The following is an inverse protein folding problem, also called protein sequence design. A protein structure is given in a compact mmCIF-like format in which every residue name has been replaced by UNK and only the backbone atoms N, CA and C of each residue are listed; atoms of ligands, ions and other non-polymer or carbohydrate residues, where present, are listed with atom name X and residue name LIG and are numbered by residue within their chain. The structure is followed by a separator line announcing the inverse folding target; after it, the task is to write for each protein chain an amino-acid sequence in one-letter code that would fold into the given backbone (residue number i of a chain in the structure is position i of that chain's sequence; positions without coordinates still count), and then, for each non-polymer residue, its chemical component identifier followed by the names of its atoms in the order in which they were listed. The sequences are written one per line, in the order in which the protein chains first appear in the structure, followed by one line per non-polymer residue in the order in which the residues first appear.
data_IF_957307959569
#
_entry.id   IF_957307959569
#
_cell.length_a   1.000
_cell.length_b   1.000
_cell.length_c   1.000
_cell.angle_alpha   90.00
_cell.angle_beta   90.00
_cell.angle_gamma   90.00
#
_symmetry.space_group_name_H-M   'P 1'
#
loop_
_entity.id
_entity.type
_entity.pdbx_description
1 polymer ?
#
# COMPACT_ATOMS: atom_id res chain seq x y z
N UNK A 1 -15.53 20.63 8.07
CA UNK A 1 -15.23 21.18 6.79
C UNK A 1 -13.88 22.51 7.07
N UNK A 2 -13.20 21.85 6.38
CA UNK A 2 -11.96 23.41 6.63
C UNK A 2 -11.79 24.59 6.41
N UNK A 3 -12.91 24.61 5.66
CA UNK A 3 -13.48 26.37 5.19
C UNK A 3 -13.98 27.20 6.43
N UNK A 4 -14.32 26.78 7.80
CA UNK A 4 -14.91 27.12 8.68
C UNK A 4 -13.77 27.85 9.61
N UNK A 5 -12.57 27.14 9.96
CA UNK A 5 -11.31 27.65 10.68
C UNK A 5 -10.44 27.68 9.86
N UNK A 6 -10.31 28.01 8.59
CA UNK A 6 -9.21 28.79 7.88
C UNK A 6 -9.09 30.09 8.42
N UNK A 7 -7.74 30.51 8.22
CA UNK A 7 -6.97 31.43 8.89
C UNK A 7 -5.59 31.70 8.30
N UNK A 8 -5.80 32.76 7.13
CA UNK A 8 -5.08 33.07 5.90
C UNK A 8 -3.56 33.46 6.91
N UNK A 9 -3.44 33.76 8.11
CA UNK A 9 -2.26 34.18 8.90
C UNK A 9 -1.99 32.45 9.05
N UNK A 10 -2.34 31.47 9.27
CA UNK A 10 -1.69 30.43 9.72
C UNK A 10 -1.25 29.20 8.73
N UNK A 11 -2.65 29.52 7.76
CA UNK A 11 -2.03 28.80 6.26
C UNK A 11 -1.28 28.64 5.68
N UNK A 12 -0.51 27.11 5.39
CA UNK A 12 0.54 27.38 4.78
C UNK A 12 0.64 28.24 3.19
N UNK A 13 1.37 28.43 2.44
CA UNK A 13 1.25 28.75 1.08
C UNK A 13 1.38 27.86 0.10
N UNK A 14 0.50 27.68 -0.91
CA UNK A 14 -0.17 26.77 -1.88
C UNK A 14 1.73 27.05 -2.75
N UNK A 15 1.79 25.90 -3.23
CA UNK A 15 3.09 25.62 -3.73
C UNK A 15 2.64 24.85 -5.09
N UNK A 16 3.06 25.86 -6.59
CA UNK A 16 2.60 25.89 -7.87
C UNK A 16 3.78 25.31 -8.09
N UNK A 17 3.98 24.55 -9.37
CA UNK A 17 4.51 24.58 -10.45
C UNK A 17 4.05 25.56 -11.62
N UNK A 18 5.71 26.49 -12.32
CA UNK A 18 5.13 26.87 -13.75
C UNK A 18 6.17 26.62 -14.96
N UNK A 19 4.76 25.77 -15.29
CA UNK A 19 5.21 25.39 -16.99
C UNK A 19 4.08 25.76 -18.34
N UNK A 20 4.75 26.14 -19.27
CA UNK A 20 3.85 26.30 -20.64
C UNK A 20 2.83 27.84 -20.39
N UNK A 21 3.46 28.54 -19.40
CA UNK A 21 2.57 29.88 -19.25
C UNK A 21 1.72 29.67 -18.11
N UNK A 22 1.52 28.45 -18.02
CA UNK A 22 0.42 27.73 -16.60
C UNK A 22 0.89 27.80 -14.92
N UNK A 23 0.12 27.88 -14.16
CA UNK A 23 0.35 27.66 -12.76
C UNK A 23 -0.13 26.46 -12.57
N UNK A 24 0.06 25.10 -12.19
CA UNK A 24 -0.13 23.80 -11.55
C UNK A 24 0.09 24.15 -10.14
N UNK A 25 -1.25 23.84 -9.41
CA UNK A 25 -1.07 23.38 -8.03
C UNK A 25 -0.97 22.05 -7.50
N UNK A 26 0.50 22.03 -6.83
CA UNK A 26 1.24 20.99 -6.31
C UNK A 26 0.55 20.21 -5.04
N UNK A 27 0.80 21.32 -4.53
CA UNK A 27 -0.19 21.45 -2.76
C UNK A 27 -0.60 22.45 -2.52
N UNK A 28 -1.61 22.57 -1.71
CA UNK A 28 -2.80 23.62 -1.08
C UNK A 28 -3.60 23.52 -1.60
N UNK A 29 -4.85 22.86 -2.38
CA UNK A 29 -5.82 22.99 -3.12
C UNK A 29 -6.98 23.46 -2.07
N UNK A 30 -7.17 23.29 -0.74
CA UNK A 30 -7.94 23.47 0.44
C UNK A 30 -7.62 24.79 1.07
N UNK A 31 -6.51 24.89 0.65
CA UNK A 31 -6.23 26.71 1.22
C UNK A 31 -6.51 27.45 0.15
N UNK A 32 -6.21 26.83 -1.33
CA UNK A 32 -6.74 27.82 -2.07
C UNK A 32 -8.64 27.93 -2.25
N UNK A 33 -9.47 27.08 -2.32
CA UNK A 33 -10.62 26.52 -2.61
C UNK A 33 -11.07 27.37 -1.08
N UNK A 34 -10.62 27.28 0.22
CA UNK A 34 -11.28 28.03 1.55
C UNK A 34 -11.17 29.51 1.62
N UNK A 35 -9.96 30.29 0.69
CA UNK A 35 -9.96 31.68 0.22
C UNK A 35 -10.77 32.46 -0.84
N UNK A 36 -11.00 31.12 -1.79
CA UNK A 36 -11.95 31.65 -2.87
C UNK A 36 -13.27 31.54 -1.74
N UNK A 37 -13.75 30.23 -1.19
CA UNK A 37 -14.84 30.81 -0.16
C UNK A 37 -14.80 31.95 0.41
N UNK A 38 -13.93 32.13 1.18
CA UNK A 38 -14.13 33.10 2.21
C UNK A 38 -14.19 34.70 1.46
N UNK A 39 -13.88 35.04 0.30
CA UNK A 39 -13.90 35.90 -0.15
C UNK A 39 -15.23 36.03 -1.09
N UNK A 40 -16.33 35.64 -0.67
CA UNK A 40 -17.56 35.86 -1.75
C UNK A 40 -17.54 34.73 -2.80
N UNK A 41 -16.83 33.94 -3.19
CA UNK A 41 -16.59 33.49 -4.91
C UNK A 41 -15.24 34.25 -5.78
N UNK A 42 -15.16 35.34 -5.51
CA UNK A 42 -13.89 36.07 -6.00
C UNK A 42 -13.05 35.73 -6.04
N UNK A 43 -12.37 36.31 -7.05
CA UNK A 43 -10.27 35.80 -6.85
C UNK A 43 -10.08 36.50 -6.14
N UNK A 44 -8.90 36.29 -6.06
CA UNK A 44 -7.54 36.81 -5.17
C UNK A 44 -6.16 36.64 -5.09
N UNK A 45 -5.72 37.59 -5.07
CA UNK A 45 -4.29 37.42 -4.90
C UNK A 45 -3.79 36.55 -4.00
N UNK A 46 -2.75 35.24 -4.00
CA UNK A 46 -2.20 34.12 -2.97
C UNK A 46 -0.69 34.38 -3.19
N UNK A 47 -0.31 34.04 -2.25
CA UNK A 47 1.14 34.35 -1.92
C UNK A 47 1.16 32.75 -2.32
N UNK A 48 2.02 32.35 -3.31
CA UNK A 48 2.69 30.84 -3.56
C UNK A 48 3.78 30.86 -3.57
N UNK A 49 4.55 29.21 -3.47
CA UNK A 49 6.11 29.05 -3.73
C UNK A 49 5.84 28.63 -4.57
N UNK A 50 6.25 29.23 -5.78
CA UNK A 50 6.53 28.78 -7.07
C UNK A 50 7.71 28.11 -7.03
N UNK A 51 7.78 27.03 -8.55
CA UNK A 51 8.78 26.27 -8.48
C UNK A 51 8.81 26.43 -10.37
N UNK A 52 9.77 26.80 -10.71
CA UNK A 52 10.18 26.91 -12.28
C UNK A 52 11.29 25.86 -13.05
N UNK A 53 11.02 26.23 -14.16
CA UNK A 53 12.25 24.85 -14.72
C UNK A 53 12.05 23.04 -14.37
N UNK A 54 10.59 22.81 -13.78
CA UNK A 54 10.32 21.34 -13.58
C UNK A 54 10.32 20.87 -14.85
N UNK A 55 10.09 19.10 -14.99
CA UNK A 55 9.58 18.67 -15.72
C UNK A 55 8.13 18.17 -15.03
N UNK A 56 7.44 17.59 -15.70
CA UNK A 56 6.21 17.08 -15.03
C UNK A 56 6.63 15.76 -13.91
N UNK A 57 7.55 15.11 -14.60
CA UNK A 57 8.29 14.06 -13.52
C UNK A 57 8.76 14.72 -12.27
N UNK A 58 9.68 15.70 -12.16
CA UNK A 58 10.41 15.95 -11.23
C UNK A 58 9.19 17.29 -10.41
N UNK A 59 7.87 17.23 -10.79
CA UNK A 59 6.68 17.87 -10.13
C UNK A 59 6.16 16.69 -9.15
N UNK A 60 6.25 15.48 -9.59
CA UNK A 60 5.36 14.60 -8.85
C UNK A 60 6.39 14.06 -7.97
N UNK A 61 7.62 13.92 -8.03
CA UNK A 61 8.53 13.37 -7.01
C UNK A 61 8.65 14.49 -6.11
N UNK A 62 8.66 15.65 -6.00
CA UNK A 62 8.73 16.74 -5.65
C UNK A 62 7.08 16.94 -4.65
N UNK A 63 6.21 16.31 -5.05
CA UNK A 63 4.91 15.98 -4.30
C UNK A 63 4.86 14.77 -3.01
N UNK A 64 6.03 13.46 -3.97
CA UNK A 64 6.00 12.67 -3.06
C UNK A 64 7.11 12.83 -1.86
N UNK A 65 8.17 13.64 -2.06
CA UNK A 65 9.02 14.03 -1.00
C UNK A 65 8.40 14.61 0.09
N UNK A 66 7.42 16.10 -0.45
CA UNK A 66 7.30 17.06 0.77
C UNK A 66 6.22 16.91 2.10
N UNK A 67 7.22 16.19 3.10
CA UNK A 67 6.73 16.39 4.63
C UNK A 67 6.50 17.69 4.73
N UNK A 68 5.25 18.17 4.95
CA UNK A 68 5.03 19.36 5.84
C UNK A 68 4.00 19.27 7.06
N UNK A 69 3.43 20.25 7.50
CA UNK A 69 2.49 20.32 8.49
C UNK A 69 0.84 19.83 7.78
N UNK A 70 0.97 19.30 6.71
CA UNK A 70 -0.01 18.79 6.09
C UNK A 70 -1.02 17.27 6.69
N UNK A 71 -1.64 16.99 6.05
CA UNK A 71 -2.07 15.70 6.19
C UNK A 71 -1.28 14.76 5.51
N UNK A 72 -0.48 13.57 5.84
CA UNK A 72 0.25 12.78 5.40
C UNK A 72 -0.27 12.24 3.84
N UNK A 73 0.42 12.50 2.94
CA UNK A 73 0.12 11.48 1.86
C UNK A 73 0.17 10.12 2.72
N UNK A 74 -1.36 8.99 1.83
CA UNK A 74 -1.19 7.92 2.00
C UNK A 74 -0.09 7.26 1.21
N UNK A 75 0.33 6.11 1.62
CA UNK A 75 1.58 5.12 0.99
C UNK A 75 0.68 5.08 -0.41
N UNK A 76 -0.14 4.49 -1.15
CA UNK A 76 -1.01 4.24 -2.17
C UNK A 76 -0.43 6.13 -3.15
N UNK A 77 -0.80 7.21 -2.74
CA UNK A 77 -0.61 8.11 -3.45
C UNK A 77 0.73 8.50 -3.22
N UNK A 78 1.42 8.36 -2.61
CA UNK A 78 3.32 8.22 -2.44
C UNK A 78 3.86 7.48 -3.61
N UNK A 79 3.12 6.14 -3.30
CA UNK A 79 3.90 5.21 -4.60
C UNK A 79 3.20 5.57 -5.99
N UNK A 80 2.38 5.97 -6.50
CA UNK A 80 1.73 6.78 -7.77
C UNK A 80 2.07 7.43 -8.20
N UNK A 81 2.59 8.90 -6.83
CA UNK A 81 3.31 10.04 -7.26
C UNK A 81 5.38 9.61 -7.87
N UNK A 82 5.25 8.82 -7.12
CA UNK A 82 7.25 8.07 -7.21
C UNK A 82 7.35 7.27 -8.81
N UNK A 83 6.02 6.64 -9.05
CA UNK A 83 6.25 6.16 -10.57
C UNK A 83 5.61 7.14 -11.28
N UNK A 84 5.06 7.75 -11.01
CA UNK A 84 4.85 8.79 -12.32
C UNK A 84 6.58 9.89 -12.41
N UNK A 85 6.75 10.06 -11.25
CA UNK A 85 8.24 11.09 -11.49
C UNK A 85 9.29 9.75 -11.80
N UNK A 86 9.28 8.20 -11.99
CA UNK A 86 10.45 7.23 -12.78
C UNK A 86 11.15 7.22 -11.89
N UNK A 87 10.41 7.30 -10.24
CA UNK A 87 11.41 6.65 -9.72
C UNK A 87 11.31 4.96 -9.54
N UNK A 88 12.84 4.95 -9.87
CA UNK A 88 13.28 2.99 -10.27
C UNK A 88 13.09 1.76 -9.33
N UNK A 89 13.03 2.12 -8.02
CA UNK A 89 12.32 1.32 -7.02
C UNK A 89 10.85 1.68 -7.09
N UNK A 90 10.51 2.24 -7.10
CA UNK A 90 8.75 2.28 -6.90
C UNK A 90 7.81 1.61 -8.30
N UNK A 91 8.76 1.81 -9.22
CA UNK A 91 8.49 1.24 -10.81
C UNK A 91 8.75 -0.59 -10.53
N UNK A 92 9.59 -0.89 -10.35
CA UNK A 92 10.27 -2.41 -9.77
C UNK A 92 9.28 -2.83 -9.35
N UNK A 93 8.97 -1.91 -8.05
CA UNK A 93 7.85 -2.87 -7.18
C UNK A 93 6.44 -2.97 -8.02
N UNK A 94 6.04 -1.98 -8.86
CA UNK A 94 4.47 -1.89 -9.49
C UNK A 94 4.91 -2.82 -10.53
N UNK A 95 6.00 -2.86 -11.33
CA UNK A 95 6.06 -4.01 -12.35
C UNK A 95 6.44 -5.97 -11.65
N UNK A 96 6.44 -5.58 -10.56
CA UNK A 96 6.85 -6.93 -9.62
C UNK A 96 5.16 -7.30 -9.42
N UNK A 97 4.35 -6.55 -9.02
CA UNK A 97 2.87 -6.76 -8.58
C UNK A 97 2.05 -6.83 -10.07
N UNK A 98 2.42 -6.23 -11.09
CA UNK A 98 1.68 -6.27 -12.55
C UNK A 98 2.09 -7.49 -13.10
N UNK A 99 3.26 -8.37 -12.90
CA UNK A 99 3.87 -9.39 -12.89
C UNK A 99 2.59 -10.87 -12.74
N UNK A 100 2.30 -10.42 -11.34
CA UNK A 100 0.99 -11.94 -10.80
C UNK A 100 0.13 -11.44 -11.09
N UNK A 101 -0.17 -10.50 -11.95
CA UNK A 101 -1.91 -10.21 -12.34
C UNK A 101 -2.53 -9.37 -11.39
N UNK A 102 -1.75 -8.63 -10.62
CA UNK A 102 -2.68 -7.53 -9.69
C UNK A 102 -2.26 -6.12 -9.49
N UNK A 103 -2.78 -5.47 -9.44
CA UNK A 103 -2.76 -4.08 -8.95
C UNK A 103 -2.81 -3.32 -7.65
N UNK A 104 -2.44 -2.24 -7.59
CA UNK A 104 -2.72 -1.19 -6.99
C UNK A 104 -3.78 -0.70 -6.80
N UNK A 105 -4.58 -0.63 -5.87
CA UNK A 105 -5.87 0.47 -5.52
C UNK A 105 -4.91 1.97 -4.44
N UNK A 106 -4.58 2.99 -5.40
CA UNK A 106 -4.54 3.91 -5.10
C UNK A 106 -5.70 4.85 -3.98
N UNK A 107 -6.46 5.07 -4.56
CA UNK A 107 -7.44 5.81 -4.25
C UNK A 107 -9.22 5.78 -3.86
N UNK A 108 -9.02 4.60 -3.99
CA UNK A 108 -10.65 3.77 -3.51
C UNK A 108 -10.47 3.14 -2.06
N UNK A 109 -11.91 3.55 -1.17
CA UNK A 109 -11.83 2.55 -0.06
C UNK A 109 -12.41 1.58 -0.45
N UNK A 110 -13.25 1.42 -1.81
CA UNK A 110 -13.74 0.34 -2.03
C UNK A 110 -12.67 -0.94 -2.64
N UNK A 111 -13.15 -2.05 -1.92
CA UNK A 111 -12.48 -3.27 -2.22
C UNK A 111 -12.89 -3.72 -3.54
N UNK A 112 -11.22 -4.48 -4.12
CA UNK A 112 -12.07 -5.32 -5.64
C UNK A 112 -11.05 -6.37 -5.52
N UNK A 113 -11.82 -7.01 -6.42
CA UNK A 113 -11.02 -8.63 -6.72
C UNK A 113 -9.69 -8.23 -7.34
N UNK A 114 -8.37 -9.00 -7.42
CA UNK A 114 -7.26 -8.59 -7.78
C UNK A 114 -6.39 -7.36 -7.66
N UNK A 115 -6.59 -6.46 -6.20
CA UNK A 115 -5.97 -5.06 -6.26
C UNK A 115 -5.97 -4.91 -4.37
N UNK A 116 -4.45 -4.71 -4.38
CA UNK A 116 -3.86 -4.29 -3.16
C UNK A 116 -4.24 -3.06 -2.78
N UNK A 117 -5.08 -3.43 -1.80
CA UNK A 117 -5.09 -2.07 -1.14
C UNK A 117 -4.21 -1.71 -0.18
N UNK A 118 -3.48 -2.65 0.77
CA UNK A 118 -2.40 -1.92 1.66
C UNK A 118 -1.40 -1.84 0.86
N UNK A 119 -1.23 -0.82 0.28
CA UNK A 119 -0.07 -0.12 -0.33
C UNK A 119 1.24 -0.39 0.46
N UNK A 120 1.68 0.29 1.36
CA UNK A 120 2.40 0.59 2.93
C UNK A 120 2.97 -0.87 3.23
N UNK A 121 1.93 -1.91 3.39
CA UNK A 121 2.44 -3.01 3.75
C UNK A 121 3.39 -3.62 2.97
N UNK A 122 2.48 -3.59 1.91
CA UNK A 122 3.33 -4.38 0.60
C UNK A 122 4.19 -4.01 0.26
N UNK A 123 4.89 -2.73 -0.12
CA UNK A 123 5.51 -1.93 -0.19
C UNK A 123 7.32 -2.34 1.09
N UNK A 124 6.52 -2.43 1.99
CA UNK A 124 7.39 -2.74 3.21
C UNK A 124 7.95 -3.96 3.04
N UNK A 125 7.07 -5.23 3.26
CA UNK A 125 7.98 -6.68 3.00
C UNK A 125 8.30 -6.92 1.46
N UNK A 126 7.78 -6.05 0.26
CA UNK A 126 8.77 -6.21 -1.10
C UNK A 126 10.19 -5.57 -0.66
N UNK A 127 10.24 -4.47 -0.03
CA UNK A 127 11.65 -4.20 0.41
C UNK A 127 12.49 -4.93 1.37
N UNK A 128 11.44 -5.30 2.60
CA UNK A 128 12.52 -6.15 3.42
C UNK A 128 12.80 -7.45 2.81
N UNK A 129 11.99 -8.47 2.07
CA UNK A 129 12.39 -9.70 1.79
C UNK A 129 12.44 -10.03 0.46
N UNK A 130 12.62 -9.01 -0.52
CA UNK A 130 12.74 -8.90 -1.97
C UNK A 130 11.70 -9.41 -3.26
N UNK A 131 12.06 -9.25 -4.57
CA UNK A 131 10.76 -9.51 -5.29
C UNK A 131 10.39 -10.98 -5.28
N UNK A 132 11.51 -11.78 -5.52
CA UNK A 132 11.58 -12.85 -5.28
C UNK A 132 10.13 -13.67 -4.13
N UNK A 133 10.26 -13.60 -3.23
CA UNK A 133 9.49 -13.83 -1.79
C UNK A 133 8.11 -13.65 -2.33
N UNK A 134 8.33 -12.17 -2.60
CA UNK A 134 7.15 -11.42 -2.67
C UNK A 134 6.14 -11.83 -3.70
N UNK A 135 6.46 -11.59 -5.21
CA UNK A 135 6.36 -12.40 -6.23
C UNK A 135 5.48 -14.23 -6.39
N UNK A 136 6.36 -14.85 -5.19
CA UNK A 136 6.08 -16.14 -4.99
C UNK A 136 5.07 -15.99 -4.24
N UNK A 137 4.56 -15.22 -2.97
CA UNK A 137 3.40 -15.86 -2.08
C UNK A 137 2.73 -14.67 -2.70
N UNK A 138 2.22 -14.18 -3.00
CA UNK A 138 1.46 -13.60 -4.31
C UNK A 138 0.53 -14.37 -5.10
N UNK A 139 1.28 -14.51 -5.57
CA UNK A 139 0.94 -15.72 -6.78
C UNK A 139 -0.04 -17.12 -6.27
N UNK A 140 0.78 -17.31 -4.86
CA UNK A 140 0.07 -18.35 -4.29
C UNK A 140 -1.15 -18.20 -3.33
N UNK A 141 -1.21 -16.99 -3.06
CA UNK A 141 -2.58 -16.18 -2.69
C UNK A 141 -3.72 -16.36 -3.71
N UNK A 142 -3.02 -15.32 -4.65
CA UNK A 142 -3.92 -15.09 -5.86
C UNK A 142 -4.96 -16.64 -6.43
N UNK A 143 -3.53 -17.88 -6.48
CA UNK A 143 -4.15 -19.34 -6.93
C UNK A 143 -5.21 -19.77 -5.32
N UNK A 144 -5.08 -19.58 -4.21
CA UNK A 144 -5.65 -19.76 -3.04
C UNK A 144 -7.18 -19.22 -2.85
N UNK A 145 -7.26 -17.92 -3.56
CA UNK A 145 -8.37 -17.44 -2.90
C UNK A 145 -8.97 -16.10 -4.31
N UNK A 146 -8.50 -16.53 -5.68
CA UNK A 146 -9.08 -16.30 -6.70
C UNK A 146 -9.22 -14.47 -6.67
N UNK A 147 -8.16 -13.84 -6.11
CA UNK A 147 -7.59 -12.47 -6.57
C UNK A 147 -8.73 -11.56 -4.68
N UNK A 148 -9.69 -12.67 -4.24
CA UNK A 148 -10.84 -11.70 -3.42
C UNK A 148 -10.07 -10.97 -2.79
N UNK A 149 -10.49 -9.93 -2.24
CA UNK A 149 -9.77 -8.25 -1.72
C UNK A 149 -9.56 -8.60 -0.55
N UNK A 150 -10.33 -9.80 0.42
CA UNK A 150 -9.99 -10.01 1.90
C UNK A 150 -8.84 -10.99 1.82
N UNK A 151 -8.07 -11.41 0.93
CA UNK A 151 -6.92 -12.13 0.97
C UNK A 151 -5.57 -10.93 0.35
N UNK A 152 -5.63 -9.40 0.23
CA UNK A 152 -4.84 -8.69 0.16
C UNK A 152 -4.66 -7.77 1.33
N UNK A 153 -5.15 -8.35 2.82
CA UNK A 153 -5.60 -7.91 4.07
C UNK A 153 -3.44 -7.85 4.07
N UNK A 154 -3.58 -6.73 4.90
CA UNK A 154 -1.74 -6.32 5.80
C UNK A 154 -1.70 -7.58 6.82
N UNK A 155 -2.63 -8.14 7.37
CA UNK A 155 -2.29 -9.64 8.14
C UNK A 155 -2.16 -10.68 6.86
N UNK A 156 -2.96 -10.93 5.90
CA UNK A 156 -2.30 -12.18 5.48
C UNK A 156 -0.91 -11.97 4.36
N UNK A 157 -0.79 -10.61 3.91
CA UNK A 157 0.50 -10.50 3.37
C UNK A 157 1.61 -11.03 4.03
N UNK A 158 1.37 -10.24 5.41
CA UNK A 158 2.62 -10.93 6.33
C UNK A 158 2.78 -12.10 6.55
N UNK A 159 1.58 -12.73 6.86
CA UNK A 159 1.68 -13.80 7.11
C UNK A 159 1.94 -14.65 5.86
N UNK A 160 1.37 -14.59 4.74
CA UNK A 160 1.94 -15.67 4.15
C UNK A 160 3.56 -15.23 3.04
N UNK A 161 4.27 -14.19 2.95
CA UNK A 161 5.63 -13.76 3.13
C UNK A 161 6.56 -14.37 3.93
N UNK A 162 6.07 -14.35 5.39
CA UNK A 162 6.96 -14.49 6.33
C UNK A 162 6.45 -16.25 6.09
N UNK A 163 5.66 -16.60 6.14
CA UNK A 163 5.34 -18.40 5.78
C UNK A 163 6.40 -18.97 4.67
N UNK A 164 6.80 -18.28 3.31
CA UNK A 164 7.06 -18.80 2.16
C UNK A 164 8.55 -18.18 2.60
N UNK A 165 9.09 -17.78 3.08
CA UNK A 165 10.36 -17.35 3.73
C UNK A 165 10.75 -18.05 4.66
N UNK A 166 10.29 -18.62 5.50
CA UNK A 166 10.74 -19.79 6.68
C UNK A 166 10.79 -21.42 5.89
N UNK A 167 10.42 -21.26 5.09
CA UNK A 167 9.48 -22.79 4.37
C UNK A 167 10.09 -22.86 3.23
N UNK A 168 10.65 -21.68 2.56
CA UNK A 168 11.04 -21.75 1.13
C UNK A 168 12.23 -23.40 0.91
N UNK A 169 11.15 -24.10 0.29
CA UNK A 169 11.74 -25.47 -0.94
C UNK A 169 11.56 -26.24 0.20
N UNK A 170 10.72 -26.52 1.38
CA UNK A 170 10.31 -27.47 1.69
C UNK A 170 8.57 -27.97 1.82
N UNK A 171 7.95 -26.99 1.45
CA UNK A 171 6.66 -26.94 1.53
C UNK A 171 6.41 -27.20 0.06
N UNK A 172 5.08 -27.87 -0.05
CA UNK A 172 4.15 -28.32 -1.78
C UNK A 172 3.16 -26.87 -1.72
N UNK A 173 3.71 -26.00 -3.06
CA UNK A 173 3.05 -25.18 -3.17
C UNK A 173 1.45 -25.68 -3.40
N UNK A 174 0.99 -26.70 -4.12
CA UNK A 174 -0.33 -26.98 -4.49
C UNK A 174 -1.04 -27.86 -2.91
N UNK A 175 -0.27 -28.32 -2.21
CA UNK A 175 -0.83 -28.25 -0.77
C UNK A 175 -1.20 -27.14 0.12
N UNK A 176 -0.54 -26.15 -0.21
CA UNK A 176 -0.62 -24.84 0.51
C UNK A 176 -1.73 -23.90 0.03
N UNK A 177 -1.85 -24.00 -1.36
CA UNK A 177 -3.15 -23.46 -1.81
C UNK A 177 -4.28 -23.89 -1.77
N UNK A 178 -4.27 -25.87 -1.51
CA UNK A 178 -5.36 -26.60 -1.06
C UNK A 178 -6.16 -26.49 -0.28
N UNK A 179 -5.43 -26.00 0.84
CA UNK A 179 -5.78 -26.04 2.42
C UNK A 179 -5.66 -24.42 2.70
N UNK A 180 -5.28 -23.63 2.03
CA UNK A 180 -5.54 -21.70 2.03
C UNK A 180 -6.95 -21.89 1.56
N UNK A 181 -7.47 -22.44 0.20
CA UNK A 181 -8.48 -22.65 -0.55
C UNK A 181 -9.85 -22.74 0.42
N UNK A 182 -9.50 -23.82 1.37
CA UNK A 182 -10.72 -24.03 2.15
C UNK A 182 -10.84 -23.13 3.04
N UNK A 183 -9.90 -22.18 3.71
CA UNK A 183 -10.65 -20.88 4.82
C UNK A 183 -10.70 -19.56 3.80
N UNK A 184 -11.73 -19.22 4.72
CA UNK A 184 -12.23 -17.82 4.16
C UNK A 184 -10.62 -17.04 4.48
N UNK A 185 -10.04 -15.90 3.86
CA UNK A 185 -9.19 -14.96 4.48
C UNK A 185 -9.05 -14.24 5.26
N UNK A 186 -10.32 -13.98 5.81
CA UNK A 186 -10.46 -13.59 7.68
C UNK A 186 -10.37 -13.86 8.31
N UNK A 187 -10.02 -15.46 8.33
CA UNK A 187 -9.82 -16.42 9.19
C UNK A 187 -8.22 -15.65 9.76
N UNK A 188 -7.24 -16.00 8.98
CA UNK A 188 -5.70 -15.27 9.08
C UNK A 188 -6.14 -14.18 10.00
N UNK A 189 -6.43 -13.06 9.82
CA UNK A 189 -6.40 -11.99 10.94
C UNK A 189 -7.70 -12.32 11.82
N UNK A 190 -8.56 -12.81 12.23
CA UNK A 190 -9.31 -13.04 13.26
C UNK A 190 -7.92 -14.23 13.98
N UNK A 191 -7.68 -15.46 14.02
CA UNK A 191 -6.66 -16.29 14.29
C UNK A 191 -5.52 -15.00 15.01
N UNK A 192 -5.22 -14.92 14.01
CA UNK A 192 -3.90 -13.65 14.39
C UNK A 192 -4.28 -12.69 15.42
N UNK A 193 -5.47 -12.16 15.43
CA UNK A 193 -5.98 -11.65 16.52
C UNK A 193 -6.23 -11.77 17.38
N UNK A 194 -6.84 -13.06 17.90
CA UNK A 194 -7.09 -13.66 19.25
C UNK A 194 -6.01 -14.30 19.42
N UNK A 195 -5.16 -14.79 18.50
CA UNK A 195 -3.81 -14.50 19.32
C UNK A 195 -3.75 -16.01 20.00
N UNK A 196 -3.86 -17.26 19.95
CA UNK A 196 -4.15 -18.32 20.77
C UNK A 196 -3.14 -18.99 21.41
N UNK A 197 -1.72 -18.91 20.38
CA UNK A 197 -0.66 -19.16 20.78
C UNK A 197 0.20 -18.52 21.47
N UNK A 198 -0.32 -17.04 21.70
CA UNK A 198 0.70 -15.70 22.09
C UNK A 198 1.91 -15.60 21.60
N UNK A 199 1.89 -15.36 20.15
CA UNK A 199 2.76 -14.87 19.55
C UNK A 199 3.27 -13.89 19.15
N UNK A 200 4.37 -13.12 19.10
CA UNK A 200 4.48 -11.80 19.32
C UNK A 200 4.54 -11.37 17.45
N UNK A 201 4.53 -10.25 16.91
CA UNK A 201 4.42 -9.53 15.92
C UNK A 201 3.68 -10.44 14.84
N UNK A 202 4.94 -10.85 13.40
CA UNK A 202 4.18 -11.33 12.57
C UNK A 202 3.93 -13.04 12.62
N UNK A 203 4.31 -13.33 13.72
CA UNK A 203 4.14 -14.87 14.03
C UNK A 203 2.82 -15.34 14.04
N UNK A 204 2.09 -14.73 14.79
CA UNK A 204 0.90 -14.58 14.66
C UNK A 204 -0.61 -14.46 13.42
N UNK A 205 0.55 -14.34 12.38
CA UNK A 205 -0.09 -14.04 11.31
C UNK A 205 0.30 -15.24 10.31
N UNK A 206 1.61 -15.82 10.81
CA UNK A 206 2.41 -17.19 10.29
C UNK A 206 1.53 -18.46 10.72
N UNK A 207 0.92 -18.37 11.97
CA UNK A 207 0.43 -19.55 13.04
C UNK A 207 -0.93 -20.05 12.16
N UNK A 208 -2.02 -19.53 11.89
CA UNK A 208 -3.05 -19.69 11.08
C UNK A 208 -2.71 -20.48 9.57
N UNK A 209 -1.34 -19.83 9.06
CA UNK A 209 -1.18 -20.56 7.78
C UNK A 209 -0.35 -21.54 7.73
N UNK A 210 0.58 -21.56 8.78
CA UNK A 210 1.35 -23.06 9.34
C UNK A 210 -0.04 -24.12 9.70
N UNK A 211 -1.36 -23.67 10.16
CA UNK A 211 -1.75 -24.53 11.13
C UNK A 211 -3.00 -25.30 9.68
N UNK A 212 -3.33 -24.25 8.76
CA UNK A 212 -3.68 -24.64 7.68
C UNK A 212 -2.93 -25.61 7.23
N UNK A 213 -1.79 -25.26 6.42
CA UNK A 213 -0.53 -26.25 5.73
C UNK A 213 -0.65 -27.99 6.40
N UNK A 214 -0.10 -27.75 7.83
CA UNK A 214 -0.39 -28.61 8.70
C UNK A 214 -1.26 -30.12 8.23
N UNK A 215 -2.79 -29.72 8.61
CA UNK A 215 -3.96 -29.64 8.96
C UNK A 215 -3.85 -31.33 9.86
N UNK A 216 -4.47 -32.57 9.66
CA UNK A 216 -4.43 -33.29 10.72
C UNK A 216 -3.59 -34.36 10.28
N UNK A 217 -2.81 -34.26 9.28
CA UNK A 217 -2.27 -35.78 8.40
C UNK A 217 -0.64 -35.26 8.85
N UNK A 218 0.06 -35.74 9.29
CA UNK A 218 1.83 -36.06 9.92
C UNK A 218 2.90 -36.31 8.67
N UNK A 219 2.06 -36.27 7.80
CA UNK A 219 2.97 -36.82 5.89
C UNK A 219 3.12 -35.30 5.81
N UNK A 220 4.24 -35.37 5.59
CA UNK A 220 4.80 -33.95 4.92
C UNK A 220 4.63 -32.55 5.48
N UNK A 221 4.26 -32.74 7.46
CA UNK A 221 4.34 -32.13 8.05
C UNK A 221 5.67 -31.06 8.37
N UNK A 222 5.10 -29.96 8.83
CA UNK A 222 6.67 -28.66 9.08
C UNK A 222 6.88 -28.90 9.88
N UNK A 223 8.04 -28.87 10.56
CA UNK A 223 8.02 -28.36 12.11
C UNK A 223 8.18 -26.65 12.24
N UNK A 224 7.91 -26.36 13.63
CA UNK A 224 7.22 -25.05 13.72
C UNK A 224 8.38 -24.37 14.02
N UNK A 225 8.71 -23.34 12.92
CA UNK A 225 10.52 -22.67 13.05
C UNK A 225 10.16 -21.04 14.02
N UNK A 226 9.29 -20.65 14.91
CA UNK A 226 8.77 -19.55 15.07
C UNK A 226 7.85 -19.35 16.63
#
# INVERSE_FOLDING_TARGET
MIAADFNEYIANEPKVSFRDGKYYVVNGQHTIEGRILRNGGEDLPILCKVYTGLTMEQEALLFAEQNGHSAPLTAGIKLRAKVVGGDAPSKAFLAATNRVGLAFNYDSLQLSDYRISCVGTALKLYNEMGEKIYCESLRIIVAAWDGKPDSFRASVLRGMMHFVELYHGEFSEERLVRALGSVHPMEIYRVGRDNPAKLPGWKKYVFPIYMAYNGKGRKDALPMKF
#
